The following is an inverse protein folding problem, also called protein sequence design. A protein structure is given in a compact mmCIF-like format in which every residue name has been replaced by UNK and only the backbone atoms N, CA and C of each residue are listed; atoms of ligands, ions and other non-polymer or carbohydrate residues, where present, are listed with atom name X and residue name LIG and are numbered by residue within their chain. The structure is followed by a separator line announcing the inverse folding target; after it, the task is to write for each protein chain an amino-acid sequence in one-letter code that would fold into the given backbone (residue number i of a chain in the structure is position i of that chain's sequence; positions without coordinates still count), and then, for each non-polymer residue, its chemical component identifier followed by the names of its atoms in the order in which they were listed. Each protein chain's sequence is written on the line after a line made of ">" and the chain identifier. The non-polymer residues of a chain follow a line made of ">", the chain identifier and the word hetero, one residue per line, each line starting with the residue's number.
data_IF_299005982933
#
_entry.id   IF_299005982933
#
_cell.length_a   1.000
_cell.length_b   1.000
_cell.length_c   1.000
_cell.angle_alpha   90.00
_cell.angle_beta   90.00
_cell.angle_gamma   90.00
#
_symmetry.space_group_name_H-M   'P 1'
#
loop_
_entity.id
_entity.type
_entity.pdbx_description
1 polymer ?
#
# COMPACT_ATOMS: atom_id res chain seq x y z
N UNK A 1 -13.98 35.48 4.40
CA UNK A 1 -14.95 36.79 4.31
C UNK A 1 -14.18 37.63 4.66
N UNK A 2 -13.31 38.52 3.85
CA UNK A 2 -12.28 39.51 4.07
C UNK A 2 -12.89 40.78 4.71
N UNK A 3 -12.37 41.18 6.01
CA UNK A 3 -11.96 41.73 7.26
C UNK A 3 -11.45 42.86 6.17
N UNK A 4 -12.20 43.95 5.32
CA UNK A 4 -11.56 45.01 4.82
C UNK A 4 -11.14 46.10 5.85
N UNK A 5 -9.75 46.69 5.70
CA UNK A 5 -9.07 47.71 6.51
C UNK A 5 -10.05 48.61 6.02
N UNK A 6 -10.52 49.82 6.97
CA UNK A 6 -11.22 50.68 6.85
C UNK A 6 -10.48 51.97 6.01
N UNK A 7 -11.14 52.02 4.64
CA UNK A 7 -10.78 52.97 3.59
C UNK A 7 -10.86 54.15 4.36
N UNK A 8 -10.67 54.34 5.98
CA UNK A 8 -10.61 55.86 6.63
C UNK A 8 -9.40 55.91 7.19
N UNK A 9 -8.67 54.63 7.05
CA UNK A 9 -7.06 54.61 7.73
C UNK A 9 -5.93 55.66 6.99
N UNK A 10 -6.27 55.52 5.69
CA UNK A 10 -5.44 56.66 5.21
C UNK A 10 -5.61 58.02 5.69
N UNK A 11 -6.70 58.62 5.95
CA UNK A 11 -6.60 60.24 6.25
C UNK A 11 -6.28 60.13 7.75
N UNK A 12 -6.48 59.07 8.92
CA UNK A 12 -6.18 58.96 9.96
C UNK A 12 -4.49 59.30 10.18
N UNK A 13 -3.77 58.32 9.14
CA UNK A 13 -2.41 58.46 9.18
C UNK A 13 -1.71 59.03 8.79
N UNK A 14 -2.44 60.62 7.96
CA UNK A 14 -1.40 61.80 7.63
C UNK A 14 -1.35 62.72 8.74
N UNK A 15 -1.88 62.35 10.31
CA UNK A 15 -1.87 63.26 11.14
C UNK A 15 -1.28 62.62 12.38
N UNK A 16 -0.28 61.36 11.94
CA UNK A 16 0.31 60.75 12.73
C UNK A 16 1.80 60.80 12.48
N UNK A 17 2.06 61.43 13.41
CA UNK A 17 4.38 62.09 13.34
C UNK A 17 4.55 60.78 14.40
N UNK A 18 6.10 59.98 13.68
CA UNK A 18 6.65 59.14 14.91
C UNK A 18 7.22 60.00 16.28
N UNK A 19 7.80 58.95 16.47
CA UNK A 19 8.32 59.71 18.28
C UNK A 19 9.71 60.76 18.07
N UNK A 20 10.13 60.20 16.69
CA UNK A 20 11.08 61.49 16.09
C UNK A 20 10.69 63.05 15.57
N UNK A 21 9.65 63.26 14.88
CA UNK A 21 8.98 64.36 14.33
C UNK A 21 8.88 64.28 13.13
N UNK A 22 9.02 62.89 12.98
CA UNK A 22 9.32 62.86 10.74
C UNK A 22 7.89 62.11 10.74
N UNK A 23 7.46 62.58 9.29
CA UNK A 23 6.06 61.84 8.47
C UNK A 23 6.13 60.52 8.50
N UNK A 24 5.48 59.32 8.81
CA UNK A 24 5.66 57.74 8.55
C UNK A 24 4.98 58.04 7.13
N UNK A 25 6.08 56.90 6.48
CA UNK A 25 5.96 57.03 5.27
C UNK A 25 5.14 56.32 4.62
N UNK A 26 4.34 56.39 3.75
CA UNK A 26 2.73 55.57 3.51
C UNK A 26 3.75 54.03 2.82
N UNK A 27 4.97 53.61 2.88
CA UNK A 27 5.25 52.59 2.03
C UNK A 27 5.69 51.72 3.13
N UNK A 28 5.99 52.11 4.21
CA UNK A 28 6.08 50.95 5.46
C UNK A 28 4.86 50.78 6.18
N UNK A 29 3.69 51.43 6.23
CA UNK A 29 2.36 51.16 6.30
C UNK A 29 2.03 50.00 5.38
N UNK A 30 2.10 50.22 4.03
CA UNK A 30 1.53 49.44 3.24
C UNK A 30 2.09 48.19 3.50
N UNK A 31 3.45 47.76 2.94
CA UNK A 31 4.44 46.64 3.43
C UNK A 31 4.04 46.15 4.96
N UNK A 32 3.86 46.82 6.36
CA UNK A 32 3.39 46.09 7.33
C UNK A 32 2.07 46.09 7.61
N UNK A 33 1.14 46.51 6.83
CA UNK A 33 -0.82 46.15 6.54
C UNK A 33 -0.40 44.86 5.29
N UNK A 34 0.39 44.87 4.58
CA UNK A 34 0.55 43.30 3.30
C UNK A 34 1.33 41.96 4.56
N UNK A 35 2.12 41.75 5.53
CA UNK A 35 2.23 41.22 6.63
C UNK A 35 1.51 40.63 7.23
N UNK A 36 0.79 41.70 7.87
CA UNK A 36 -0.79 41.28 8.84
C UNK A 36 -1.59 41.02 8.04
N UNK A 37 -1.84 40.85 7.05
CA UNK A 37 -3.17 40.55 5.72
C UNK A 37 -2.26 39.15 5.57
N UNK A 38 -1.28 39.06 5.76
CA UNK A 38 -0.39 37.62 5.14
C UNK A 38 -0.91 36.42 6.47
N UNK A 39 -0.49 37.23 7.47
CA UNK A 39 -0.20 36.11 8.64
C UNK A 39 -1.92 36.02 9.60
N UNK A 40 -3.15 37.15 9.06
CA UNK A 40 -4.56 36.18 9.12
C UNK A 40 -4.74 35.57 8.30
N UNK A 41 -4.29 35.23 6.75
CA UNK A 41 -5.13 34.40 5.74
C UNK A 41 -4.10 33.08 6.05
N UNK A 42 -2.79 33.44 6.98
CA UNK A 42 -2.33 31.81 7.32
C UNK A 42 -3.34 31.22 7.65
N UNK A 43 -3.71 32.18 9.43
CA UNK A 43 -4.19 31.73 10.52
C UNK A 43 -5.79 31.42 9.71
N UNK A 44 -6.52 31.92 9.44
CA UNK A 44 -7.42 31.43 8.85
C UNK A 44 -7.34 29.96 7.87
N UNK A 45 -6.43 30.03 7.25
CA UNK A 45 -6.12 28.42 6.22
C UNK A 45 -5.59 27.75 7.41
N UNK A 46 -4.96 27.97 8.18
CA UNK A 46 -4.66 26.69 9.63
C UNK A 46 -6.31 26.50 10.40
N UNK A 47 -6.93 27.74 10.53
CA UNK A 47 -8.21 26.92 11.33
C UNK A 47 -8.84 26.12 10.62
N UNK A 48 -8.97 26.31 9.02
CA UNK A 48 -9.70 25.47 8.38
C UNK A 48 -9.55 23.79 8.10
N UNK A 49 -8.50 24.16 8.23
CA UNK A 49 -7.49 22.65 7.90
C UNK A 49 -7.69 22.23 9.33
N UNK A 50 -7.85 22.92 10.42
CA UNK A 50 -7.85 22.04 11.99
C UNK A 50 -9.29 21.20 12.26
N UNK A 51 -10.17 22.25 11.41
CA UNK A 51 -11.97 21.94 11.38
C UNK A 51 -11.93 20.59 10.50
N UNK A 52 -11.05 20.29 9.10
CA UNK A 52 -11.83 19.31 8.27
C UNK A 52 -10.69 18.46 9.47
N UNK A 53 -9.92 18.25 9.92
CA UNK A 53 -9.00 16.69 10.48
C UNK A 53 -9.91 16.88 11.67
N UNK A 54 -10.12 17.84 12.36
CA UNK A 54 -11.57 17.49 13.85
C UNK A 54 -12.52 16.32 13.37
N UNK A 55 -13.45 17.01 11.88
CA UNK A 55 -14.30 16.06 11.24
C UNK A 55 -14.29 14.90 10.99
N UNK A 56 -12.79 14.69 10.55
CA UNK A 56 -12.33 13.42 10.03
C UNK A 56 -11.77 12.27 10.83
N UNK A 57 -11.38 12.85 11.67
CA UNK A 57 -10.85 11.61 12.92
C UNK A 57 -11.54 10.57 13.13
N UNK A 58 -12.63 10.72 13.34
CA UNK A 58 -13.85 9.24 13.35
C UNK A 58 -13.65 8.29 11.89
N UNK A 59 -12.99 9.46 10.95
CA UNK A 59 -13.27 8.56 9.99
C UNK A 59 -12.15 7.66 9.86
N UNK A 60 -10.62 8.53 9.69
CA UNK A 60 -9.64 8.06 10.11
C UNK A 60 -9.30 6.57 11.35
N UNK A 61 -9.68 6.57 11.93
CA UNK A 61 -9.60 5.69 13.39
C UNK A 61 -10.48 4.66 12.55
N UNK A 62 -11.71 4.73 12.19
CA UNK A 62 -12.58 3.62 11.44
C UNK A 62 -11.68 2.61 9.80
N UNK A 63 -11.11 3.75 9.28
CA UNK A 63 -10.04 3.07 7.85
C UNK A 63 -8.91 2.70 8.72
N UNK A 64 -8.18 3.09 9.90
CA UNK A 64 -6.83 2.26 10.35
C UNK A 64 -7.77 1.19 10.97
N UNK A 65 -8.92 0.44 11.64
CA UNK A 65 -8.86 -0.22 12.16
C UNK A 65 -9.92 -1.65 11.15
N UNK A 66 -10.45 -0.68 9.80
CA UNK A 66 -10.51 -1.99 9.14
C UNK A 66 -9.48 -2.56 8.36
N UNK A 67 -8.44 -1.72 8.10
CA UNK A 67 -7.21 -2.18 7.14
C UNK A 67 -6.57 -3.00 8.31
N UNK A 68 -6.32 -3.15 9.39
CA UNK A 68 -6.43 -3.83 10.09
C UNK A 68 -6.17 -5.21 10.43
N UNK A 69 -8.39 -5.18 9.99
CA UNK A 69 -8.68 -6.80 10.10
C UNK A 69 -8.24 -6.69 8.30
N UNK A 70 -8.65 -6.02 7.74
CA UNK A 70 -8.51 -6.68 5.81
C UNK A 70 -6.66 -7.34 6.19
N UNK A 71 -5.83 -7.10 6.63
CA UNK A 71 -4.17 -7.13 6.74
C UNK A 71 -4.21 -8.57 7.69
N UNK A 72 -5.02 -9.23 8.51
CA UNK A 72 -4.90 -10.26 8.93
C UNK A 72 -5.85 -11.78 8.03
N UNK A 73 -6.98 -11.21 7.75
CA UNK A 73 -7.24 -11.36 7.25
C UNK A 73 -6.50 -12.36 5.39
N UNK A 74 -6.01 -11.11 4.96
CA UNK A 74 -4.99 -11.74 3.83
C UNK A 74 -3.76 -12.47 4.07
N UNK A 75 -3.14 -12.38 5.67
CA UNK A 75 -2.33 -13.11 5.37
C UNK A 75 -2.56 -15.02 6.04
N UNK A 76 -3.77 -15.13 6.93
CA UNK A 76 -4.72 -15.84 6.70
C UNK A 76 -5.03 -17.00 5.55
N UNK A 77 -5.52 -15.97 4.66
CA UNK A 77 -5.85 -16.18 3.13
C UNK A 77 -4.58 -16.73 2.73
N UNK A 78 -3.63 -16.66 2.63
CA UNK A 78 -2.64 -16.42 1.32
C UNK A 78 -2.08 -17.85 2.23
N UNK A 79 -2.08 -17.93 3.09
CA UNK A 79 -1.30 -19.70 3.88
C UNK A 79 -2.58 -20.92 2.95
N UNK A 80 -3.84 -20.45 3.48
CA UNK A 80 -4.70 -21.63 2.91
C UNK A 80 -4.59 -21.70 1.45
N UNK A 81 -4.50 -20.57 0.31
CA UNK A 81 -4.14 -20.32 -1.28
C UNK A 81 -2.90 -21.27 -1.38
N UNK A 82 -1.98 -20.79 -0.60
CA UNK A 82 -0.24 -21.69 -0.97
C UNK A 82 -0.62 -23.20 -0.88
N UNK A 83 -1.81 -23.80 -0.03
CA UNK A 83 -1.57 -25.74 -0.14
C UNK A 83 -2.46 -26.04 -1.58
N UNK A 84 -3.57 -25.36 -1.82
CA UNK A 84 -4.49 -25.57 -2.85
C UNK A 84 -3.82 -24.88 -3.90
N UNK A 85 -2.89 -24.40 -4.61
CA UNK A 85 -1.99 -23.42 -5.31
C UNK A 85 -1.24 -25.29 -5.80
N UNK A 86 -0.46 -25.06 -4.55
CA UNK A 86 0.15 -26.10 -5.38
C UNK A 86 -0.30 -27.75 -5.57
N UNK A 87 -1.41 -28.11 -5.23
CA UNK A 87 -1.88 -29.49 -5.32
C UNK A 87 -2.28 -29.28 -7.00
N UNK A 88 -2.96 -28.29 -6.98
CA UNK A 88 -3.62 -27.76 -8.63
C UNK A 88 -2.54 -27.77 -9.49
N UNK A 89 -1.46 -27.45 -9.15
CA UNK A 89 -0.46 -27.21 -9.73
C UNK A 89 0.20 -28.64 -10.12
N UNK A 90 0.62 -29.37 -9.40
CA UNK A 90 1.21 -31.05 -9.78
C UNK A 90 -0.02 -31.85 -9.84
N UNK A 91 -1.42 -31.17 -10.02
CA UNK A 91 -2.70 -32.36 -10.62
C UNK A 91 -2.45 -31.69 -12.54
N UNK A 92 -2.40 -30.61 -12.49
CA UNK A 92 -2.44 -29.77 -13.81
C UNK A 92 -0.96 -30.06 -14.85
N UNK A 93 -0.26 -30.42 -14.01
CA UNK A 93 1.08 -30.97 -14.87
C UNK A 93 1.28 -32.40 -14.98
N UNK A 94 0.92 -33.23 -14.35
CA UNK A 94 0.45 -34.42 -14.46
C UNK A 94 0.00 -34.92 -15.71
N UNK A 95 -1.52 -34.10 -15.63
CA UNK A 95 -2.63 -34.16 -16.82
C UNK A 95 -1.58 -33.82 -18.06
N UNK A 96 -1.15 -32.80 -17.98
CA UNK A 96 0.09 -31.80 -18.76
C UNK A 96 0.79 -32.84 -19.59
N UNK A 97 1.44 -33.59 -18.61
CA UNK A 97 2.65 -34.51 -19.05
C UNK A 97 1.68 -35.90 -19.88
N UNK A 98 0.30 -36.48 -19.51
CA UNK A 98 0.19 -37.60 -19.71
C UNK A 98 -0.35 -37.07 -21.19
N UNK A 99 -1.14 -36.00 -21.52
CA UNK A 99 -1.22 -35.44 -22.88
C UNK A 99 -0.04 -35.43 -23.80
N UNK A 100 1.32 -34.66 -23.30
CA UNK A 100 2.16 -34.63 -24.13
C UNK A 100 2.51 -36.06 -24.65
N UNK A 101 2.68 -37.03 -23.98
CA UNK A 101 2.44 -38.17 -23.84
C UNK A 101 1.94 -39.18 -24.85
N UNK A 102 0.49 -38.55 -25.05
CA UNK A 102 -0.62 -39.61 -25.33
C UNK A 102 -0.21 -38.99 -26.98
N UNK A 103 -0.24 -37.49 -26.81
CA UNK A 103 0.19 -37.14 -28.32
C UNK A 103 1.27 -37.24 -29.15
N UNK A 104 2.81 -38.30 -28.78
CA UNK A 104 3.19 -37.78 -28.75
C UNK A 104 3.22 -39.96 -29.34
N UNK A 105 2.68 -40.30 -28.12
CA UNK A 105 2.50 -42.27 -28.76
C UNK A 105 1.48 -41.82 -30.03
N UNK A 106 0.27 -41.01 -30.07
CA UNK A 106 -0.65 -41.00 -31.19
C UNK A 106 -0.28 -40.77 -32.56
N UNK A 107 0.59 -40.08 -32.58
CA UNK A 107 1.26 -39.75 -34.19
C UNK A 107 2.24 -40.54 -33.85
N UNK A 108 3.21 -41.53 -33.81
CA UNK A 108 3.78 -42.36 -33.74
C UNK A 108 3.09 -43.42 -34.08
N UNK A 109 1.78 -44.11 -34.05
CA UNK A 109 0.99 -45.22 -34.43
C UNK A 109 0.84 -44.57 -35.44
N UNK A 110 -0.08 -43.15 -35.54
CA UNK A 110 -0.29 -42.78 -37.14
C UNK A 110 0.30 -43.11 -38.56
N UNK A 111 1.75 -42.80 -37.59
CA UNK A 111 2.63 -42.47 -38.88
C UNK A 111 3.50 -44.62 -39.08
N UNK A 112 3.06 -45.10 -38.47
CA UNK A 112 3.29 -46.69 -37.85
C UNK A 112 2.34 -47.60 -39.00
N UNK A 113 1.05 -47.10 -39.31
CA UNK A 113 -0.01 -47.47 -39.43
C UNK A 113 0.23 -47.38 -41.33
N UNK A 114 0.39 -46.43 -41.92
CA UNK A 114 0.82 -45.65 -43.16
C UNK A 114 2.08 -46.27 -43.47
N UNK A 115 2.24 -47.33 -44.71
CA UNK A 115 3.27 -47.67 -44.61
C UNK A 115 4.01 -46.56 -45.88
N UNK A 116 3.56 -45.93 -46.50
CA UNK A 116 3.96 -44.79 -47.57
C UNK A 116 5.16 -44.24 -47.24
N UNK A 117 5.44 -43.95 -46.37
CA UNK A 117 6.70 -42.97 -45.85
C UNK A 117 7.55 -43.90 -45.30
N UNK A 118 8.28 -44.62 -45.76
CA UNK A 118 9.74 -45.79 -45.36
C UNK A 118 10.41 -44.97 -45.63
N UNK A 119 10.99 -43.56 -44.92
CA UNK A 119 12.08 -43.03 -45.42
C UNK A 119 13.16 -43.26 -43.83
N UNK A 120 13.38 -45.15 -44.08
CA UNK A 120 14.39 -45.27 -43.25
C UNK A 120 15.96 -45.02 -43.84
N UNK A 121 15.91 -43.88 -44.46
CA UNK A 121 17.14 -43.53 -45.17
C UNK A 121 18.34 -42.97 -44.29
N UNK A 122 19.77 -42.93 -44.16
CA UNK A 122 20.93 -42.85 -43.21
C UNK A 122 20.42 -41.39 -43.19
N UNK A 123 20.85 -40.88 -42.26
CA UNK A 123 20.75 -39.49 -41.96
C UNK A 123 21.62 -38.38 -42.28
N UNK A 124 21.26 -38.20 -43.74
CA UNK A 124 21.86 -37.21 -45.02
C UNK A 124 21.40 -36.10 -44.15
N UNK A 125 21.80 -34.88 -43.88
CA UNK A 125 21.57 -33.89 -42.61
C UNK A 125 21.21 -33.06 -44.45
N UNK A 126 19.97 -32.88 -44.88
CA UNK A 126 19.61 -31.96 -45.61
C UNK A 126 18.81 -30.72 -44.85
N UNK A 127 18.86 -29.19 -45.11
CA UNK A 127 18.53 -28.68 -44.37
C UNK A 127 17.19 -28.19 -44.43
N UNK A 128 16.12 -29.49 -45.17
CA UNK A 128 14.83 -28.56 -44.97
C UNK A 128 14.08 -29.05 -44.06
N UNK A 129 13.25 -27.63 -43.00
CA UNK A 129 12.75 -28.58 -41.99
C UNK A 129 11.50 -29.06 -42.18
N UNK A 130 10.85 -29.15 -42.83
CA UNK A 130 9.67 -29.81 -43.24
C UNK A 130 9.60 -31.10 -43.33
N UNK A 131 11.10 -32.06 -43.26
CA UNK A 131 11.20 -33.64 -43.78
C UNK A 131 11.82 -33.57 -42.12
N UNK A 132 12.18 -33.34 -41.24
CA UNK A 132 12.67 -32.76 -39.68
C UNK A 132 10.97 -33.82 -39.56
N UNK A 133 9.77 -32.99 -39.43
CA UNK A 133 8.68 -32.66 -39.08
C UNK A 133 8.04 -34.08 -39.61
N UNK A 134 7.94 -34.81 -40.40
CA UNK A 134 7.65 -35.63 -40.77
C UNK A 134 7.62 -37.21 -40.59
N UNK A 135 8.92 -37.19 -40.08
CA UNK A 135 9.71 -38.62 -39.61
C UNK A 135 9.43 -38.52 -37.92
N UNK A 136 8.54 -40.30 -38.05
CA UNK A 136 8.42 -40.53 -36.72
C UNK A 136 9.48 -40.61 -35.86
N UNK A 137 11.18 -41.33 -36.21
CA UNK A 137 11.58 -40.99 -35.32
C UNK A 137 11.79 -39.61 -34.23
N UNK A 138 11.93 -38.52 -34.86
CA UNK A 138 11.61 -37.21 -34.40
C UNK A 138 10.96 -36.63 -33.21
N UNK A 139 9.76 -36.95 -33.73
CA UNK A 139 8.60 -36.62 -32.75
C UNK A 139 8.88 -37.56 -31.43
N UNK A 140 8.99 -38.46 -31.48
CA UNK A 140 9.43 -39.41 -30.57
C UNK A 140 10.64 -38.87 -29.43
N UNK A 141 11.90 -38.48 -30.16
CA UNK A 141 12.75 -38.19 -29.52
C UNK A 141 12.29 -36.71 -28.43
N UNK A 142 11.72 -35.79 -29.84
CA UNK A 142 11.15 -34.32 -28.94
C UNK A 142 10.40 -34.68 -27.88
N UNK A 143 9.22 -35.76 -27.88
CA UNK A 143 8.98 -36.40 -26.85
C UNK A 143 9.88 -37.02 -25.80
N UNK A 144 10.68 -37.41 -25.38
CA UNK A 144 11.76 -37.64 -24.67
C UNK A 144 12.42 -36.85 -24.28
N UNK A 145 13.13 -35.77 -24.83
CA UNK A 145 13.57 -34.81 -24.13
C UNK A 145 12.42 -33.52 -23.61
N UNK A 146 11.69 -33.71 -24.26
CA UNK A 146 10.54 -32.40 -23.35
C UNK A 146 10.05 -33.29 -21.83
N UNK A 147 10.24 -34.62 -22.30
CA UNK A 147 9.64 -35.52 -21.10
C UNK A 147 11.04 -35.81 -19.69
N UNK A 148 12.35 -35.34 -19.95
CA UNK A 148 13.32 -35.45 -19.00
C UNK A 148 13.12 -33.90 -18.69
N UNK A 149 13.11 -32.87 -19.81
CA UNK A 149 13.35 -31.53 -18.85
C UNK A 149 11.68 -31.10 -18.18
N UNK A 150 10.59 -31.60 -18.76
CA UNK A 150 9.38 -31.51 -17.67
C UNK A 150 9.71 -32.37 -16.19
N UNK A 151 10.58 -33.81 -16.29
CA UNK A 151 10.95 -34.24 -15.08
C UNK A 151 11.55 -33.37 -14.39
N UNK A 152 12.61 -32.90 -14.58
CA UNK A 152 13.63 -31.91 -13.80
C UNK A 152 12.73 -30.68 -13.16
N UNK A 153 12.26 -30.32 -14.05
CA UNK A 153 10.92 -28.90 -13.50
C UNK A 153 10.69 -29.72 -12.29
N UNK A 154 9.66 -30.99 -12.31
CA UNK A 154 8.73 -31.54 -11.18
C UNK A 154 9.45 -31.40 -10.19
N UNK A 155 10.98 -32.03 -10.33
CA UNK A 155 12.10 -32.76 -9.14
C UNK A 155 11.94 -31.60 -8.31
N UNK A 156 12.32 -30.08 -8.81
CA UNK A 156 12.75 -29.20 -8.16
C UNK A 156 11.57 -28.37 -7.41
N UNK A 157 10.41 -28.84 -8.36
CA UNK A 157 8.86 -27.83 -7.22
C UNK A 157 8.57 -29.14 -6.00
N UNK A 158 8.96 -30.26 -6.50
CA UNK A 158 8.63 -31.34 -5.63
C UNK A 158 9.72 -31.36 -4.60
N UNK A 159 10.30 -30.85 -4.54
CA UNK A 159 11.83 -30.96 -3.37
C UNK A 159 11.44 -29.57 -2.98
N UNK A 160 10.97 -28.44 -3.61
CA UNK A 160 10.64 -26.52 -2.74
C UNK A 160 9.25 -27.29 -2.19
N UNK A 161 8.39 -27.87 -2.55
CA UNK A 161 7.53 -28.37 -1.79
C UNK A 161 7.50 -28.94 -0.72
N UNK A 162 8.24 -29.80 -0.36
CA UNK A 162 8.85 -30.54 0.98
C UNK A 162 9.50 -29.35 1.93
N UNK A 163 9.91 -28.34 1.56
CA UNK A 163 10.75 -27.50 2.86
C UNK A 163 9.32 -26.58 2.67
N UNK A 164 8.43 -26.35 1.69
CA UNK A 164 7.30 -25.46 2.17
C UNK A 164 6.50 -26.05 3.37
N UNK A 165 6.20 -27.64 3.67
CA UNK A 165 5.05 -27.89 4.35
C UNK A 165 6.09 -28.18 5.60
N UNK A 166 7.61 -28.53 5.47
CA UNK A 166 8.22 -28.58 6.95
C UNK A 166 8.37 -27.28 7.70
N UNK A 167 8.82 -26.30 6.74
CA UNK A 167 8.51 -24.64 7.13
C UNK A 167 6.75 -24.38 8.12
N UNK A 168 6.14 -25.01 7.81
CA UNK A 168 4.82 -24.41 7.80
C UNK A 168 4.50 -25.25 8.92
N UNK A 169 4.77 -26.67 8.87
CA UNK A 169 4.66 -27.39 10.21
C UNK A 169 5.27 -26.70 11.74
N UNK A 170 6.68 -26.59 11.13
CA UNK A 170 7.52 -25.90 12.51
C UNK A 170 7.05 -24.45 12.61
N UNK A 171 6.35 -23.92 11.34
CA UNK A 171 5.78 -22.34 11.88
C UNK A 171 4.54 -22.61 12.84
N UNK A 172 3.69 -23.55 12.44
CA UNK A 172 2.55 -24.30 13.25
C UNK A 172 2.91 -24.34 15.04
N UNK A 173 3.86 -25.44 14.64
CA UNK A 173 4.33 -25.55 15.65
C UNK A 173 4.74 -24.72 16.72
N UNK A 174 5.63 -24.00 16.87
CA UNK A 174 5.84 -22.31 16.74
C UNK A 174 5.24 -21.06 17.18
N UNK A 175 3.96 -20.89 16.29
CA UNK A 175 2.98 -20.35 16.44
C UNK A 175 2.01 -21.11 17.68
N UNK A 176 2.17 -22.39 17.91
CA UNK A 176 1.12 -22.55 19.33
C UNK A 176 1.87 -22.37 20.22
N UNK A 177 3.07 -22.54 20.15
CA UNK A 177 3.78 -22.42 21.49
C UNK A 177 3.97 -20.73 21.40
N UNK A 178 4.34 -19.75 20.81
CA UNK A 178 3.81 -18.73 20.67
C UNK A 178 2.47 -18.16 21.21
N UNK A 179 1.17 -18.93 20.51
CA UNK A 179 0.24 -18.73 21.37
C UNK A 179 -0.34 -18.67 22.51
N UNK A 180 0.86 -19.92 23.11
CA UNK A 180 0.58 -20.15 24.43
C UNK A 180 1.06 -18.91 25.66
N UNK A 181 2.22 -18.44 24.63
CA UNK A 181 2.92 -17.35 25.21
C UNK A 181 2.33 -15.68 24.82
N UNK A 182 1.40 -16.13 24.98
CA UNK A 182 -0.38 -14.21 24.06
C UNK A 182 0.77 -13.23 23.83
N UNK A 183 1.99 -12.94 24.55
CA UNK A 183 2.61 -12.04 24.15
C UNK A 183 3.34 -11.97 23.12
N UNK A 184 3.47 -12.81 22.31
CA UNK A 184 4.48 -12.52 20.74
C UNK A 184 3.68 -12.32 19.88
N UNK A 185 1.82 -12.40 19.72
CA UNK A 185 0.96 -12.16 19.03
C UNK A 185 0.58 -10.74 19.48
N UNK A 186 1.24 -10.26 20.35
CA UNK A 186 0.73 -8.78 20.61
C UNK A 186 2.07 -7.99 20.35
N UNK A 187 3.21 -8.38 20.13
CA UNK A 187 4.64 -7.85 19.32
C UNK A 187 4.37 -6.62 18.56
N UNK A 188 3.06 -7.08 17.22
CA UNK A 188 2.82 -6.82 15.84
C UNK A 188 1.30 -6.03 16.74
N UNK A 189 0.78 -6.08 17.40
CA UNK A 189 -0.81 -6.10 17.56
C UNK A 189 -0.12 -4.67 18.33
N UNK A 190 0.90 -4.48 19.66
CA UNK A 190 0.93 -3.04 20.30
C UNK A 190 1.25 -1.95 19.58
N UNK A 191 1.95 -1.83 18.45
CA UNK A 191 2.36 -0.68 17.82
C UNK A 191 0.93 -0.17 17.14
N UNK A 192 -0.28 -1.26 16.28
CA UNK A 192 -1.23 -0.82 16.58
C UNK A 192 -2.34 -0.33 17.11
N UNK A 193 -2.64 -0.76 18.43
CA UNK A 193 -3.39 -0.51 19.59
C UNK A 193 -2.43 1.18 19.85
N UNK A 194 -1.19 1.12 19.84
CA UNK A 194 -0.46 2.76 20.43
C UNK A 194 -0.95 3.25 19.75
N UNK A 195 -1.01 3.03 18.32
CA UNK A 195 -0.95 4.06 17.29
C UNK A 195 -2.70 4.22 17.57
N UNK A 196 -3.62 3.94 17.50
CA UNK A 196 -5.01 4.03 17.63
C UNK A 196 -5.11 4.76 19.05
N UNK A 197 -4.56 4.49 19.96
CA UNK A 197 -4.35 5.12 21.34
C UNK A 197 -3.98 6.54 21.25
N UNK A 198 -3.22 6.70 20.37
CA UNK A 198 -2.48 7.94 20.14
C UNK A 198 -3.13 9.06 19.28
N UNK A 199 -4.26 8.44 17.99
CA UNK A 199 -5.30 9.08 17.41
C UNK A 199 -6.13 9.09 18.39
N UNK A 200 -6.35 8.35 19.04
CA UNK A 200 -7.99 8.84 19.94
C UNK A 200 -7.64 9.87 21.15
N UNK A 201 -6.11 9.86 21.63
CA UNK A 201 -5.88 10.69 22.72
C UNK A 201 -5.74 12.41 21.77
N UNK A 202 -5.34 12.53 20.24
CA UNK A 202 -5.63 13.16 19.50
C UNK A 202 -6.52 13.99 19.27
N UNK A 203 -7.67 13.32 19.04
CA UNK A 203 -9.09 13.38 18.60
C UNK A 203 -9.71 13.82 19.93
N UNK A 204 -9.50 13.37 21.19
CA UNK A 204 -9.93 14.33 22.26
C UNK A 204 -9.53 15.45 22.67
N UNK A 205 -8.46 15.55 22.92
CA UNK A 205 -7.13 16.79 22.70
C UNK A 205 -8.06 17.93 21.40
N UNK A 206 -7.91 17.61 20.73
CA UNK A 206 -8.68 18.42 19.69
C UNK A 206 -10.02 18.85 19.98
N UNK A 207 -11.32 18.06 20.71
CA UNK A 207 -12.60 18.47 20.89
C UNK A 207 -12.63 19.36 22.64
N UNK A 208 -11.52 18.84 23.36
CA UNK A 208 -11.77 19.56 25.03
C UNK A 208 -11.70 21.28 24.53
N UNK A 209 -10.74 21.94 23.69
CA UNK A 209 -11.18 23.81 23.36
C UNK A 209 -12.55 23.87 23.10
N UNK A 210 -13.38 22.88 22.44
CA UNK A 210 -14.74 23.13 21.83
C UNK A 210 -15.59 23.00 22.95
N UNK A 211 -15.47 22.30 23.90
CA UNK A 211 -16.44 22.42 25.11
C UNK A 211 -16.03 23.18 26.38
N UNK A 212 -14.87 23.37 26.46
CA UNK A 212 -14.54 24.62 27.27
C UNK A 212 -15.15 26.04 26.75
N UNK A 213 -15.45 26.10 25.36
CA UNK A 213 -16.03 27.30 24.81
C UNK A 213 -17.28 27.80 24.37
N UNK A 214 -18.07 26.31 25.21
CA UNK A 214 -19.61 26.30 25.11
C UNK A 214 -20.27 27.30 26.90
N UNK A 215 -19.70 27.15 27.47
CA UNK A 215 -20.35 27.77 28.71
C UNK A 215 -19.95 29.05 28.94
N UNK A 216 -19.80 30.10 28.12
CA UNK A 216 -20.01 31.65 28.40
C UNK A 216 -20.86 32.06 27.02
N UNK A 217 -22.06 31.97 27.51
CA UNK A 217 -23.12 33.16 27.01
C UNK A 217 -22.78 34.30 26.78
N UNK A 218 -21.51 35.11 27.11
CA UNK A 218 -20.60 36.04 26.90
C UNK A 218 -19.51 36.26 27.16
N UNK A 219 -18.93 35.44 26.63
CA UNK A 219 -17.07 35.55 26.06
C UNK A 219 -16.86 35.66 24.45
N UNK A 220 -16.60 36.79 23.75
CA UNK A 220 -15.71 37.10 22.64
C UNK A 220 -14.47 36.68 23.28
N UNK A 221 -14.01 35.44 22.77
CA UNK A 221 -12.96 35.14 22.00
C UNK A 221 -11.52 35.29 23.00
N UNK A 222 -11.42 34.94 23.69
CA UNK A 222 -9.91 35.08 24.08
C UNK A 222 -8.96 34.46 23.63
N UNK A 223 -8.73 34.95 21.89
CA UNK A 223 -7.26 34.86 21.97
C UNK A 223 -6.60 35.50 22.28
N UNK A 224 -6.21 35.92 23.70
CA UNK A 224 -5.39 36.62 24.49
C UNK A 224 -3.99 36.27 24.62
N UNK A 225 -3.43 36.28 23.39
CA UNK A 225 -1.89 35.60 23.21
C UNK A 225 -0.59 36.82 22.79
N UNK A 226 -1.78 38.55 22.92
CA UNK A 226 -1.04 38.97 22.25
C UNK A 226 -1.35 40.60 22.80
N UNK A 227 -1.51 40.79 24.20
CA UNK A 227 -0.82 42.27 24.58
C UNK A 227 0.23 42.20 25.50
N UNK A 228 1.44 42.87 24.24
CA UNK A 228 2.62 43.04 25.01
C UNK A 228 1.95 44.79 25.29
N UNK A 229 2.05 45.05 26.39
CA UNK A 229 1.70 45.91 27.22
C UNK A 229 2.89 46.82 26.86
N UNK A 230 3.16 47.49 25.77
CA UNK A 230 3.88 48.55 25.79
C UNK A 230 3.45 49.62 26.65
N UNK A 231 4.63 49.44 28.08
CA UNK A 231 4.16 50.73 29.49
C UNK A 231 5.51 51.51 28.82
N UNK A 232 5.09 52.65 28.28
CA UNK A 232 5.94 54.03 28.23
C UNK A 232 5.99 54.32 29.85
N UNK A 233 7.13 54.66 30.37
CA UNK A 233 7.84 55.39 30.90
C UNK A 233 9.23 55.98 30.45
#
# INVERSE_FOLDING_TARGET
>A
MGRCLPSKLPKALDHMVDRFNESISKEVIIKGSHYIAFLIRAQDVGLKILQDIHASWKLCVILLATAMGICLVWITLMRWIAGYLVWSACLLFVVSFCIAAGISLAKYFHMKDNPDHHLQGPLMLTKDMSYYWNLAYTWLTIGIVCLIIVAVIVLLLLFLRKHLQMAILIIKEASRAVGMMKFTLLWPLIPFVLQLSMFFFWGVCAMYPYCCGLNDGNLSVTYQWTSIRYRST
#
